data_IF_815616906638
#
_entry.id   IF_815616906638
#
_cell.length_a   1.000
_cell.length_b   1.000
_cell.length_c   1.000
_cell.angle_alpha   90.00
_cell.angle_beta   90.00
_cell.angle_gamma   90.00
#
_symmetry.space_group_name_H-M   'P 1'
#
loop_
_entity.id
_entity.type
_entity.pdbx_description
1 polymer ?
#
# COMPACT_ATOMS: atom_id res chain seq x y z
N UNK A 1 -50.98 -62.31 0.11
CA UNK A 1 -50.89 -62.38 -1.16
C UNK A 1 -49.65 -62.20 -1.93
N UNK A 2 -49.59 -63.09 -2.84
CA UNK A 2 -48.55 -62.74 -3.59
C UNK A 2 -49.41 -62.02 -5.62
N UNK A 3 -48.46 -61.75 -6.26
CA UNK A 3 -47.34 -61.03 -6.21
C UNK A 3 -47.33 -59.75 -7.54
N UNK A 4 -46.04 -59.24 -8.03
CA UNK A 4 -45.54 -58.85 -9.37
C UNK A 4 -46.38 -57.61 -10.04
N UNK A 5 -45.87 -56.73 -10.80
CA UNK A 5 -44.21 -56.81 -11.08
C UNK A 5 -44.31 -55.24 -12.10
N UNK A 6 -42.98 -55.12 -12.74
CA UNK A 6 -42.74 -54.00 -13.68
C UNK A 6 -43.21 -52.86 -14.29
N UNK A 7 -42.80 -52.20 -15.00
CA UNK A 7 -41.82 -51.89 -16.36
C UNK A 7 -41.63 -50.42 -16.80
N UNK A 8 -40.20 -50.46 -16.99
CA UNK A 8 -39.45 -49.85 -17.98
C UNK A 8 -39.92 -48.82 -19.10
N UNK A 9 -39.32 -47.67 -19.33
CA UNK A 9 -38.06 -47.30 -19.89
C UNK A 9 -38.01 -47.17 -21.71
N UNK A 10 -36.97 -46.38 -21.71
CA UNK A 10 -36.77 -45.50 -22.97
C UNK A 10 -37.83 -45.10 -24.29
N UNK A 11 -37.77 -43.68 -24.97
CA UNK A 11 -37.94 -44.10 -26.50
C UNK A 11 -36.38 -43.00 -26.81
N UNK A 12 -35.96 -44.22 -28.04
CA UNK A 12 -34.75 -44.09 -28.63
C UNK A 12 -35.48 -43.18 -30.51
N UNK A 13 -35.38 -42.02 -30.68
CA UNK A 13 -35.31 -42.19 -31.98
C UNK A 13 -33.80 -41.78 -33.03
N UNK A 14 -33.88 -42.57 -34.34
CA UNK A 14 -32.52 -42.69 -35.03
C UNK A 14 -32.12 -41.65 -36.33
N UNK A 15 -31.29 -41.37 -36.32
CA UNK A 15 -30.96 -41.09 -37.93
C UNK A 15 -31.49 -40.99 -38.99
N UNK A 16 -31.58 -40.45 -39.66
CA UNK A 16 -31.41 -40.39 -41.69
C UNK A 16 -30.52 -39.76 -41.84
N UNK A 17 -29.59 -40.21 -42.85
CA UNK A 17 -28.81 -39.81 -43.80
C UNK A 17 -29.25 -39.65 -45.46
N UNK A 18 -29.49 -38.88 -46.63
CA UNK A 18 -28.00 -39.10 -47.28
C UNK A 18 -27.73 -38.03 -48.08
N UNK A 19 -26.99 -37.19 -48.52
CA UNK A 19 -26.48 -36.73 -49.75
C UNK A 19 -27.09 -36.66 -51.15
N UNK A 20 -27.01 -34.92 -51.99
CA UNK A 20 -26.00 -34.60 -52.22
C UNK A 20 -26.03 -32.79 -52.74
N UNK A 21 -25.01 -32.12 -53.31
CA UNK A 21 -23.83 -32.41 -53.79
C UNK A 21 -23.28 -31.10 -54.79
N UNK A 22 -22.17 -30.76 -54.34
CA UNK A 22 -21.73 -29.29 -55.20
C UNK A 22 -22.74 -28.14 -55.66
N UNK A 23 -22.35 -27.06 -55.95
CA UNK A 23 -20.70 -26.25 -56.40
C UNK A 23 -20.81 -24.97 -55.57
N UNK A 24 -19.51 -24.45 -55.74
CA UNK A 24 -19.83 -22.91 -55.47
C UNK A 24 -18.59 -22.59 -54.52
N UNK A 25 -17.07 -21.94 -55.08
CA UNK A 25 -16.09 -21.45 -54.40
C UNK A 25 -16.32 -20.02 -53.32
N UNK A 26 -15.98 -20.00 -52.09
CA UNK A 26 -15.14 -18.75 -51.69
C UNK A 26 -14.29 -18.97 -50.52
N UNK A 27 -13.08 -18.63 -50.75
CA UNK A 27 -11.98 -18.53 -49.52
C UNK A 27 -12.78 -17.60 -48.79
N UNK A 28 -12.71 -17.28 -47.80
CA UNK A 28 -12.92 -16.52 -46.30
C UNK A 28 -12.02 -16.88 -45.70
N UNK A 29 -10.87 -15.96 -45.23
CA UNK A 29 -9.77 -15.70 -44.56
C UNK A 29 -10.37 -15.72 -42.97
N UNK A 30 -9.39 -16.44 -42.08
CA UNK A 30 -9.85 -16.29 -40.81
C UNK A 30 -9.86 -15.19 -40.18
N UNK A 31 -10.30 -14.33 -39.56
CA UNK A 31 -9.96 -13.27 -38.78
C UNK A 31 -9.83 -13.87 -37.68
N UNK A 32 -8.52 -13.53 -37.08
CA UNK A 32 -8.26 -13.68 -35.66
C UNK A 32 -8.27 -12.67 -35.03
N UNK A 33 -9.64 -12.48 -34.08
CA UNK A 33 -10.29 -11.61 -33.15
C UNK A 33 -9.22 -11.67 -31.98
N UNK A 34 -8.17 -10.91 -31.78
CA UNK A 34 -7.12 -10.47 -31.21
C UNK A 34 -7.29 -8.74 -30.64
N UNK A 35 -8.26 -8.86 -29.63
CA UNK A 35 -8.92 -8.05 -29.50
C UNK A 35 -9.31 -7.77 -27.70
N UNK A 36 -8.84 -8.26 -26.73
CA UNK A 36 -8.78 -8.47 -25.61
C UNK A 36 -7.94 -7.35 -25.17
N UNK A 37 -8.36 -5.74 -25.00
CA UNK A 37 -7.58 -5.16 -24.06
C UNK A 37 -7.70 -5.04 -22.66
N UNK A 38 -7.23 -5.80 -22.03
CA UNK A 38 -6.90 -5.53 -21.04
C UNK A 38 -6.04 -4.92 -20.63
N UNK A 39 -6.47 -3.41 -19.61
CA UNK A 39 -5.59 -2.82 -18.87
C UNK A 39 -4.79 -3.29 -17.98
N UNK A 40 -3.79 -4.23 -18.53
CA UNK A 40 -2.73 -4.63 -17.49
C UNK A 40 -2.10 -3.63 -16.97
N UNK A 41 -2.86 -4.08 -15.26
CA UNK A 41 -2.46 -2.89 -14.43
C UNK A 41 -1.29 -3.56 -13.86
N UNK A 42 -0.14 -2.80 -14.19
CA UNK A 42 1.29 -2.67 -14.06
C UNK A 42 1.35 -2.30 -12.66
N UNK A 43 1.47 -3.65 -12.30
CA UNK A 43 1.91 -3.94 -10.80
C UNK A 43 3.59 -3.26 -10.14
N UNK A 44 3.52 -2.26 -9.24
CA UNK A 44 4.30 -1.56 -8.77
C UNK A 44 5.91 -2.75 -8.10
N UNK A 45 6.83 -2.70 -8.61
CA UNK A 45 7.78 -3.83 -8.69
C UNK A 45 9.16 -3.55 -7.91
N UNK A 46 9.43 -1.76 -7.51
CA UNK A 46 10.09 -0.84 -7.10
C UNK A 46 9.74 0.18 -6.24
N UNK A 47 10.46 1.09 -5.91
CA UNK A 47 10.39 2.31 -4.96
C UNK A 47 11.27 3.38 -5.96
N UNK A 48 11.09 4.70 -5.97
CA UNK A 48 11.70 5.84 -6.36
C UNK A 48 11.79 6.38 -5.08
N UNK A 49 12.99 6.73 -4.78
CA UNK A 49 13.43 7.77 -3.75
C UNK A 49 14.23 8.96 -3.95
N UNK A 50 13.31 9.83 -3.03
CA UNK A 50 14.13 11.33 -3.00
C UNK A 50 14.54 11.44 -1.42
N UNK A 51 15.05 12.24 -1.56
CA UNK A 51 15.38 12.89 -0.35
C UNK A 51 15.17 14.26 0.29
N UNK A 52 15.07 14.58 1.53
CA UNK A 52 15.05 16.11 1.53
C UNK A 52 16.55 16.84 1.64
N UNK A 53 16.19 18.00 0.97
CA UNK A 53 17.46 18.69 0.85
C UNK A 53 17.60 20.08 1.70
N UNK A 54 16.66 20.49 2.50
CA UNK A 54 16.80 21.92 3.07
C UNK A 54 15.46 22.09 2.59
N UNK A 55 15.26 23.30 3.70
CA UNK A 55 14.23 24.42 3.12
C UNK A 55 12.47 23.63 3.34
N UNK A 56 12.15 23.34 1.80
CA UNK A 56 10.72 22.99 1.48
C UNK A 56 11.08 22.03 0.60
N UNK A 57 11.95 21.58 0.32
CA UNK A 57 12.13 20.63 -1.08
C UNK A 57 12.73 19.16 -0.91
N UNK A 58 11.75 18.55 -1.17
CA UNK A 58 12.08 16.84 -1.29
C UNK A 58 12.76 16.63 -2.76
N UNK A 59 14.31 16.62 -3.07
CA UNK A 59 14.81 16.19 -4.30
C UNK A 59 15.01 14.91 -4.71
N UNK A 60 14.70 13.96 -5.83
CA UNK A 60 15.45 12.95 -6.38
C UNK A 60 16.20 13.16 -7.11
N UNK A 61 17.69 12.17 -6.67
CA UNK A 61 18.73 11.88 -6.82
C UNK A 61 20.24 12.71 -6.20
N UNK A 62 19.03 13.78 -5.01
CA UNK A 62 19.95 13.79 -3.67
C UNK A 62 19.68 12.78 -3.07
N UNK A 63 21.01 12.57 -2.30
CA UNK A 63 21.39 11.60 -1.81
C UNK A 63 20.72 10.04 -1.41
N UNK A 64 20.33 10.04 -2.84
CA UNK A 64 19.40 8.67 -2.82
C UNK A 64 19.65 7.63 -3.71
N UNK A 65 18.55 6.45 -3.27
CA UNK A 65 19.26 5.30 -4.41
C UNK A 65 17.89 5.77 -5.44
N UNK A 66 18.48 6.11 -6.60
CA UNK A 66 17.26 6.28 -7.78
C UNK A 66 15.77 5.21 -7.75
N UNK A 67 16.60 4.25 -7.71
CA UNK A 67 15.28 3.11 -7.49
C UNK A 67 15.67 2.21 -7.39
N UNK A 68 14.80 1.16 -6.30
CA UNK A 68 15.12 0.35 -5.33
C UNK A 68 13.90 -0.93 -5.64
N UNK A 69 14.19 -2.01 -6.05
CA UNK A 69 13.76 -2.90 -6.39
C UNK A 69 13.15 -3.63 -4.87
N UNK A 70 11.48 -4.42 -4.98
CA UNK A 70 11.48 -5.30 -3.88
C UNK A 70 10.81 -6.64 -4.64
N UNK A 71 12.03 -7.84 -4.01
CA UNK A 71 11.73 -9.87 -4.86
C UNK A 71 11.37 -10.32 -3.66
N UNK A 72 11.23 -11.77 -4.13
CA UNK A 72 10.39 -12.46 -3.16
C UNK A 72 9.63 -12.46 -2.48
N UNK A 73 8.19 -11.04 -2.89
CA UNK A 73 7.46 -10.61 -2.17
C UNK A 73 6.09 -12.04 -2.49
N UNK A 74 5.56 -12.69 -1.92
CA UNK A 74 4.18 -13.58 -1.62
C UNK A 74 3.30 -13.17 -3.02
N UNK A 75 2.49 -13.85 -3.73
CA UNK A 75 1.68 -13.61 -4.95
C UNK A 75 0.72 -12.71 -4.78
N UNK A 76 0.46 -12.91 -3.61
CA UNK A 76 -1.03 -12.00 -3.06
C UNK A 76 -0.68 -10.97 -1.85
N UNK A 77 0.44 -10.28 -2.30
CA UNK A 77 0.57 -9.15 -2.17
C UNK A 77 0.30 -7.62 -2.79
N UNK A 78 -0.85 -6.89 -1.78
CA UNK A 78 -1.23 -5.99 -2.32
C UNK A 78 -0.31 -4.49 -2.19
N UNK A 79 0.14 -4.65 -3.53
CA UNK A 79 1.28 -3.88 -3.82
C UNK A 79 1.04 -2.42 -3.52
N UNK A 80 -0.45 -1.66 -3.39
CA UNK A 80 -1.57 -0.56 -3.51
C UNK A 80 -1.04 0.23 -1.87
N UNK A 81 -1.32 -0.88 -0.96
CA UNK A 81 -1.20 -0.77 0.58
C UNK A 81 -0.12 -1.06 0.64
N UNK A 82 1.05 0.48 0.93
CA UNK A 82 2.28 0.00 1.25
C UNK A 82 2.44 1.29 2.42
N UNK A 83 3.64 0.98 3.84
CA UNK A 83 4.02 1.59 4.58
C UNK A 83 5.44 1.28 5.13
N UNK A 84 5.98 2.43 5.42
CA UNK A 84 7.54 2.29 5.19
C UNK A 84 8.41 2.81 7.14
N UNK A 85 9.32 2.55 7.10
CA UNK A 85 9.82 2.50 8.33
C UNK A 85 11.72 2.57 8.92
N UNK A 86 12.24 3.31 9.54
CA UNK A 86 13.54 2.60 9.65
C UNK A 86 13.84 2.56 11.73
N UNK A 87 13.87 1.61 11.56
CA UNK A 87 14.18 0.71 13.35
C UNK A 87 15.35 1.41 13.97
N UNK A 88 16.23 1.86 12.97
CA UNK A 88 17.64 2.17 13.38
C UNK A 88 18.57 1.20 12.88
N UNK A 89 18.06 -0.21 13.00
CA UNK A 89 19.14 -1.17 12.14
C UNK A 89 18.55 -1.73 10.69
N UNK A 90 17.33 -1.51 10.42
CA UNK A 90 17.04 -2.39 8.94
C UNK A 90 15.67 -1.05 8.46
N UNK A 91 15.97 -0.53 7.42
CA UNK A 91 15.18 0.23 6.42
C UNK A 91 13.87 -1.28 6.44
N UNK A 92 12.75 -0.92 6.49
CA UNK A 92 11.67 -1.79 6.83
C UNK A 92 10.34 -1.43 5.45
N UNK A 93 9.88 -1.94 4.69
CA UNK A 93 8.92 -1.93 3.58
C UNK A 93 7.61 -3.19 4.09
N UNK A 94 6.57 -2.69 3.91
CA UNK A 94 5.19 -3.25 4.61
C UNK A 94 4.12 -3.27 3.43
N UNK A 95 3.72 -4.63 3.02
CA UNK A 95 2.06 -4.55 2.11
C UNK A 95 1.33 -5.20 3.46
N UNK A 96 0.49 -4.87 2.85
CA UNK A 96 -0.84 -5.52 3.09
C UNK A 96 -1.25 -7.00 2.11
N UNK A 97 -1.19 -7.83 2.75
CA UNK A 97 -2.35 -9.18 2.20
C UNK A 97 -3.24 -9.00 1.69
N UNK A 98 -3.24 -9.48 0.20
CA UNK A 98 -4.56 -9.04 -0.73
C UNK A 98 -5.94 -9.90 -0.24
N UNK A 99 -7.03 -9.08 -0.24
CA UNK A 99 -8.29 -9.70 0.28
C UNK A 99 -8.00 -9.68 1.59
N UNK A 100 -6.72 -9.07 2.65
CA UNK A 100 -7.12 -9.34 3.84
C UNK A 100 -7.04 -8.05 4.53
N UNK A 101 -7.92 -7.91 5.81
CA UNK A 101 -7.84 -6.47 6.53
C UNK A 101 -6.83 -6.36 8.24
N UNK A 102 -6.38 -7.61 8.11
CA UNK A 102 -5.86 -7.43 9.43
C UNK A 102 -4.23 -8.23 9.31
N UNK A 103 -3.69 -8.36 7.78
CA UNK A 103 -2.67 -9.23 7.77
C UNK A 103 -1.59 -8.61 6.66
N UNK A 104 -0.44 -8.01 7.53
CA UNK A 104 0.59 -7.18 6.72
C UNK A 104 2.50 -8.38 6.16
N UNK A 105 2.46 -8.39 4.92
CA UNK A 105 3.91 -8.40 5.27
C UNK A 105 5.09 -7.45 5.48
N UNK A 106 6.12 -7.90 5.48
CA UNK A 106 7.36 -7.31 6.23
C UNK A 106 8.49 -7.93 5.29
N UNK A 107 9.29 -6.68 5.19
CA UNK A 107 10.33 -6.59 3.95
C UNK A 107 11.89 -6.08 4.41
N UNK A 108 12.51 -6.42 5.01
CA UNK A 108 13.91 -5.85 4.61
C UNK A 108 14.33 -5.18 3.63
N UNK A 109 15.16 -3.90 3.90
CA UNK A 109 16.82 -3.63 2.94
C UNK A 109 17.97 -4.19 3.19
N UNK A 110 18.25 -4.98 2.19
CA UNK A 110 19.08 -5.78 2.25
C UNK A 110 20.62 -5.21 1.11
N UNK A 111 21.31 -4.65 1.79
CA UNK A 111 22.47 -4.08 1.49
C UNK A 111 23.21 -4.39 0.38
N UNK A 112 23.64 -5.87 0.69
CA UNK A 112 24.22 -6.61 -0.24
C UNK A 112 23.93 -6.71 -1.31
N UNK A 113 22.50 -6.95 -1.74
CA UNK A 113 21.56 -6.88 -2.95
C UNK A 113 21.00 -5.57 -3.45
N UNK A 114 20.86 -4.79 -2.54
CA UNK A 114 20.72 -3.37 -2.50
C UNK A 114 19.24 -3.20 -2.85
N UNK A 115 17.91 -4.23 -2.23
CA UNK A 115 16.82 -5.00 -2.58
C UNK A 115 16.07 -4.50 -1.45
N UNK A 116 14.81 -4.83 -1.37
CA UNK A 116 13.87 -5.07 -0.12
C UNK A 116 13.51 -6.21 -0.43
N UNK A 117 13.90 -7.29 0.27
CA UNK A 117 13.66 -8.67 0.38
C UNK A 117 12.65 -8.99 1.62
N UNK A 118 11.51 -9.67 1.05
CA UNK A 118 10.32 -10.57 1.91
C UNK A 118 11.00 -11.27 3.31
N UNK A 119 11.01 -11.06 4.34
CA UNK A 119 11.47 -12.00 5.54
C UNK A 119 12.72 -11.59 5.49
N UNK A 120 13.81 -11.03 4.97
CA UNK A 120 14.68 -10.65 5.40
C UNK A 120 15.12 -9.68 6.49
N UNK A 121 15.79 -10.00 7.57
CA UNK A 121 15.49 -9.50 9.15
C UNK A 121 14.45 -9.12 9.35
N UNK A 122 13.27 -9.70 9.24
CA UNK A 122 12.67 -8.99 9.33
C UNK A 122 11.71 -10.54 9.68
N UNK A 123 10.17 -10.04 10.55
CA UNK A 123 8.94 -11.31 10.84
C UNK A 123 8.13 -11.50 9.16
N UNK A 124 8.22 -12.15 8.67
CA UNK A 124 7.46 -12.19 6.94
C UNK A 124 6.05 -12.14 7.42
N UNK A 125 5.53 -12.23 8.04
CA UNK A 125 3.94 -11.93 8.37
C UNK A 125 3.43 -11.32 9.92
N UNK A 126 2.46 -10.26 10.06
CA UNK A 126 2.26 -10.07 10.96
C UNK A 126 0.96 -9.34 10.92
N UNK A 127 0.34 -9.37 12.19
CA UNK A 127 -1.07 -9.58 12.48
C UNK A 127 -1.55 -8.39 12.87
N UNK A 128 -2.53 -7.53 12.44
CA UNK A 128 -3.33 -6.67 13.40
C UNK A 128 -4.33 -7.02 13.92
N UNK A 129 -4.53 -6.96 15.29
CA UNK A 129 -5.64 -7.02 16.05
C UNK A 129 -6.58 -6.27 17.00
N UNK A 130 -7.46 -6.32 17.36
CA UNK A 130 -8.82 -5.42 17.80
C UNK A 130 -9.01 -4.00 17.27
N UNK A 131 -8.54 -3.95 15.52
CA UNK A 131 -9.04 -3.26 14.45
C UNK A 131 -10.44 -2.88 14.71
N UNK A 132 -10.67 -1.36 14.90
CA UNK A 132 -11.87 -0.95 15.01
C UNK A 132 -12.92 -1.05 13.51
N UNK A 133 -14.00 -1.66 13.94
CA UNK A 133 -14.80 -1.91 12.76
C UNK A 133 -15.30 -0.60 11.81
N UNK A 134 -14.89 0.71 12.17
CA UNK A 134 -14.93 1.65 11.13
C UNK A 134 -13.49 2.01 10.64
N UNK A 135 -12.70 1.11 10.86
CA UNK A 135 -11.20 1.43 10.27
C UNK A 135 -11.11 1.88 8.91
N UNK A 136 -10.11 2.44 7.95
CA UNK A 136 -9.96 2.23 6.47
C UNK A 136 -8.93 1.40 6.22
N UNK A 137 -8.98 0.29 5.77
CA UNK A 137 -7.83 -0.68 5.90
C UNK A 137 -7.24 -0.59 4.76
N UNK A 138 -7.88 0.30 3.61
CA UNK A 138 -6.86 0.42 2.27
C UNK A 138 -5.68 1.12 2.42
N UNK A 139 -5.60 2.11 3.70
CA UNK A 139 -4.72 2.93 3.46
C UNK A 139 -3.91 3.01 5.14
N UNK A 140 -2.49 2.48 5.22
CA UNK A 140 -1.75 2.41 6.72
C UNK A 140 -0.84 3.27 6.73
N UNK A 141 -0.01 3.84 7.42
CA UNK A 141 1.48 4.18 7.67
C UNK A 141 1.90 3.58 9.27
N UNK A 142 3.10 3.66 8.85
CA UNK A 142 3.85 3.16 10.73
C UNK A 142 5.22 4.11 10.64
N UNK A 143 5.99 4.23 11.78
CA UNK A 143 6.87 4.38 11.97
C UNK A 143 7.65 3.70 13.26
N UNK A 144 9.00 3.94 13.86
CA UNK A 144 9.43 3.88 15.00
C UNK A 144 10.02 4.94 15.32
N UNK A 145 9.77 5.19 16.77
CA UNK A 145 10.26 6.32 17.47
C UNK A 145 11.81 6.14 18.44
N UNK A 146 12.15 5.09 17.98
CA UNK A 146 13.46 4.63 18.98
C UNK A 146 13.03 3.58 19.58
N UNK A 147 12.13 3.56 20.33
CA UNK A 147 11.67 2.47 21.64
C UNK A 147 10.76 1.81 20.85
N UNK A 148 9.40 2.03 20.58
CA UNK A 148 8.22 1.25 19.96
C UNK A 148 7.93 1.39 18.21
N UNK A 149 7.37 0.54 17.83
CA UNK A 149 6.89 0.65 16.91
C UNK A 149 5.12 0.42 16.38
N UNK A 150 5.27 1.77 15.78
CA UNK A 150 3.39 2.30 15.52
C UNK A 150 2.77 1.83 14.11
N UNK A 151 1.53 1.41 14.07
CA UNK A 151 0.72 1.68 12.96
C UNK A 151 -0.72 2.43 13.14
N UNK A 152 -0.23 2.83 12.07
CA UNK A 152 -1.83 3.88 12.43
C UNK A 152 -3.21 3.72 10.70
N UNK A 153 -4.44 3.54 11.13
CA UNK A 153 -5.35 3.26 9.67
C UNK A 153 -5.79 4.94 10.55
N UNK A 154 -6.94 5.59 10.02
CA UNK A 154 -7.86 6.27 9.22
C UNK A 154 -9.09 5.64 9.89
N UNK A 155 -10.38 6.74 9.77
CA UNK A 155 -11.14 6.31 10.24
C UNK A 155 -12.35 6.36 8.92
N UNK A 156 -12.88 5.79 8.50
CA UNK A 156 -13.61 5.35 7.07
C UNK A 156 -14.71 6.40 7.17
N UNK A 157 -15.24 7.47 5.97
CA UNK A 157 -15.51 8.66 5.93
C UNK A 157 -15.69 9.46 6.97
N UNK A 158 -14.54 9.76 8.01
CA UNK A 158 -13.57 10.80 8.30
C UNK A 158 -11.98 10.53 8.23
N UNK A 159 -11.49 11.05 7.23
CA UNK A 159 -10.13 11.36 7.48
C UNK A 159 -9.33 11.99 8.26
N UNK A 160 -10.11 12.72 8.98
CA UNK A 160 -9.39 13.46 10.14
C UNK A 160 -8.79 12.36 11.95
N UNK A 161 -9.65 11.90 11.44
CA UNK A 161 -9.75 10.71 12.57
C UNK A 161 -8.35 9.43 12.39
N UNK A 162 -7.76 9.40 13.34
CA UNK A 162 -6.66 8.29 13.06
C UNK A 162 -6.63 7.07 14.61
N UNK A 163 -6.79 5.58 13.97
CA UNK A 163 -6.39 5.18 14.82
C UNK A 163 -4.92 4.54 15.03
N UNK A 164 -4.21 4.67 16.24
CA UNK A 164 -3.05 3.99 16.77
C UNK A 164 -2.93 2.13 17.28
N UNK A 165 -1.85 1.60 16.69
CA UNK A 165 -1.33 0.56 17.43
C UNK A 165 -0.35 0.33 17.55
N UNK A 166 -0.02 -0.45 18.64
CA UNK A 166 1.51 -0.47 19.01
C UNK A 166 1.79 -1.84 18.95
N UNK A 167 3.42 -2.42 18.52
CA UNK A 167 3.51 -3.69 18.65
C UNK A 167 3.97 -4.17 19.77
N UNK A 168 3.24 -5.46 19.87
CA UNK A 168 3.09 -6.16 21.38
C UNK A 168 4.28 -7.42 21.40
N UNK A 169 5.44 -7.33 21.55
CA UNK A 169 6.16 -8.28 21.16
C UNK A 169 6.00 -9.98 22.15
N UNK A 170 4.99 -9.89 23.03
CA UNK A 170 4.64 -10.86 23.21
C UNK A 170 3.71 -11.57 22.91
N UNK A 171 2.64 -10.81 21.85
CA UNK A 171 2.10 -12.03 20.81
C UNK A 171 2.52 -12.03 19.78
N UNK A 172 3.65 -10.80 19.47
CA UNK A 172 4.03 -10.95 17.84
C UNK A 172 2.84 -9.93 16.76
N UNK A 173 2.37 -9.20 17.69
CA UNK A 173 1.29 -8.56 16.58
C UNK A 173 1.35 -6.97 16.80
N UNK A 174 0.68 -6.16 16.21
CA UNK A 174 0.40 -4.46 16.57
C UNK A 174 -1.46 -4.92 16.95
N UNK A 175 -1.79 -3.99 17.93
CA UNK A 175 -2.29 -4.20 18.50
C UNK A 175 -3.07 -2.92 18.85
N UNK A 176 -4.65 -3.01 18.59
CA UNK A 176 -5.11 -1.62 18.63
C UNK A 176 -5.06 -0.87 20.51
N UNK A 177 -4.57 0.25 20.24
CA UNK A 177 -4.58 0.74 21.74
C UNK A 177 -3.34 0.35 22.48
N UNK A 178 -2.47 -0.84 22.24
CA UNK A 178 -1.34 -1.06 22.88
C UNK A 178 0.07 -0.07 23.45
N UNK A 179 0.06 0.53 24.32
CA UNK A 179 1.03 1.01 24.68
C UNK A 179 1.11 2.50 23.72
N UNK A 180 -0.28 2.84 22.85
CA UNK A 180 -0.35 3.84 21.68
C UNK A 180 -1.57 5.05 22.59
N UNK A 181 -1.82 5.56 21.74
CA UNK A 181 -2.87 6.27 21.95
C UNK A 181 -4.13 6.18 21.03
N UNK A 182 -4.90 5.69 21.34
CA UNK A 182 -5.71 4.82 20.67
C UNK A 182 -6.14 5.64 19.32
N UNK A 183 -6.66 6.07 19.80
CA UNK A 183 -7.13 7.41 19.04
C UNK A 183 -6.66 9.15 18.63
N UNK A 184 -6.88 9.41 17.61
CA UNK A 184 -5.97 11.04 17.22
C UNK A 184 -6.49 11.66 16.22
N UNK A 185 -6.40 12.80 16.10
CA UNK A 185 -6.82 13.50 15.37
C UNK A 185 -6.31 14.31 14.35
N UNK A 186 -6.40 15.08 13.05
CA UNK A 186 -5.81 15.43 12.30
C UNK A 186 -6.46 17.14 12.45
N UNK A 187 -6.14 18.13 12.97
CA UNK A 187 -6.37 19.46 13.34
C UNK A 187 -5.93 20.50 12.51
N UNK A 188 -6.41 21.70 12.24
CA UNK A 188 -6.27 22.85 11.39
C UNK A 188 -5.70 22.55 10.10
N UNK A 189 -6.08 21.12 9.60
CA UNK A 189 -5.45 20.77 8.14
C UNK A 189 -6.46 22.35 7.12
N UNK A 190 -5.37 22.48 6.02
CA UNK A 190 -5.81 23.28 5.29
C UNK A 190 -6.81 22.61 4.23
N UNK A 191 -8.04 23.54 3.95
CA UNK A 191 -9.31 23.53 2.96
C UNK A 191 -8.47 21.98 1.76
N UNK A 192 -7.79 22.34 1.07
CA UNK A 192 -7.07 21.58 -0.22
C UNK A 192 -6.24 20.64 0.41
N UNK A 193 -5.85 20.10 1.84
CA UNK A 193 -4.81 18.54 2.26
C UNK A 193 -5.94 17.92 1.39
N UNK A 194 -5.03 17.32 0.84
CA UNK A 194 -5.59 15.46 0.48
C UNK A 194 -5.09 14.48 1.75
N UNK A 195 -5.78 14.22 2.42
CA UNK A 195 -6.18 13.39 3.46
C UNK A 195 -5.94 11.69 3.38
N UNK A 196 -6.44 12.09 1.86
CA UNK A 196 -5.72 10.61 1.32
C UNK A 196 -5.01 10.16 1.14
N UNK A 197 -3.97 11.00 0.46
CA UNK A 197 -1.93 10.60 0.72
C UNK A 197 -1.43 11.24 1.75
N UNK A 198 -1.21 9.90 2.64
CA UNK A 198 -0.77 10.50 3.67
C UNK A 198 0.23 9.45 4.22
N UNK A 199 0.88 10.11 4.92
CA UNK A 199 2.42 9.34 5.60
C UNK A 199 2.88 9.73 6.60
N UNK A 200 2.99 9.14 7.60
CA UNK A 200 4.08 9.19 9.04
C UNK A 200 5.51 9.13 9.30
N UNK A 201 6.14 9.31 9.88
CA UNK A 201 7.63 9.10 10.69
C UNK A 201 8.05 10.09 11.99
N UNK A 202 8.93 9.47 12.76
CA UNK A 202 9.23 10.19 13.70
C UNK A 202 10.96 10.49 13.40
N UNK A 203 11.01 11.78 13.31
CA UNK A 203 12.11 12.35 12.86
C UNK A 203 12.91 12.55 13.77
N UNK A 204 13.08 11.99 15.52
CA UNK A 204 13.77 12.08 16.24
C UNK A 204 13.62 12.94 17.76
N UNK A 205 12.77 14.05 17.28
CA UNK A 205 12.21 15.39 17.56
C UNK A 205 10.18 15.46 18.01
N UNK A 206 9.89 14.89 17.08
CA UNK A 206 8.16 15.10 16.19
C UNK A 206 7.87 14.06 15.64
N UNK A 207 7.06 13.47 15.81
CA UNK A 207 6.20 12.79 15.57
C UNK A 207 5.63 13.34 14.03
N UNK A 208 5.92 13.52 12.77
CA UNK A 208 5.50 13.83 11.73
C UNK A 208 4.38 13.14 11.16
N UNK A 209 3.17 14.17 10.74
CA UNK A 209 1.94 13.73 9.47
C UNK A 209 2.54 14.49 7.87
N UNK A 210 2.23 13.82 7.06
CA UNK A 210 2.20 14.44 5.92
C UNK A 210 1.48 14.11 5.13
N UNK A 211 0.24 15.43 4.65
CA UNK A 211 -0.40 14.71 3.45
C UNK A 211 -0.43 15.72 2.46
N UNK A 212 -0.86 14.55 1.01
CA UNK A 212 -0.85 15.73 0.00
C UNK A 212 -1.70 16.73 -0.35
N UNK A 213 -1.05 17.20 -1.28
CA UNK A 213 -2.57 18.57 -1.60
C UNK A 213 -3.15 18.43 -2.74
N UNK A 214 -4.53 18.74 -2.70
CA UNK A 214 -5.69 18.26 -3.79
C UNK A 214 -5.11 19.31 -4.91
N UNK A 215 -5.02 18.56 -6.21
CA UNK A 215 -5.04 19.32 -7.40
C UNK A 215 -3.18 19.84 -7.72
N UNK A 216 -2.11 19.52 -6.86
CA UNK A 216 -1.03 19.34 -6.90
C UNK A 216 -0.14 18.07 -5.97
N UNK A 217 -0.04 16.95 -7.50
CA UNK A 217 0.09 15.82 -7.00
C UNK A 217 1.81 15.81 -6.43
N UNK A 218 2.41 16.81 -5.95
CA UNK A 218 4.06 16.75 -5.61
C UNK A 218 3.82 17.82 -5.06
N UNK A 219 2.89 18.46 -4.75
CA UNK A 219 2.75 19.56 -3.00
C UNK A 219 2.72 18.83 -1.59
N UNK A 220 3.45 18.55 -0.55
CA UNK A 220 2.64 18.11 0.37
C UNK A 220 2.52 19.02 1.91
N UNK A 221 1.67 18.94 2.07
CA UNK A 221 1.40 20.00 3.87
C UNK A 221 1.80 19.13 5.15
N UNK A 222 3.08 19.09 6.17
CA UNK A 222 3.47 18.78 7.18
C UNK A 222 2.44 19.77 8.45
N UNK A 223 2.36 18.27 9.06
CA UNK A 223 2.07 18.44 10.40
C UNK A 223 2.74 17.92 11.64
N UNK A 224 2.52 18.29 12.85
CA UNK A 224 3.63 18.29 13.82
C UNK A 224 2.92 17.31 14.79
N UNK A 225 3.06 16.06 15.71
CA UNK A 225 1.86 16.10 16.76
C UNK A 225 2.32 17.11 17.95
N UNK A 226 1.23 17.81 18.63
CA UNK A 226 1.25 18.01 19.72
C UNK A 226 0.74 17.68 20.74
N UNK A 227 1.76 17.23 21.55
CA UNK A 227 1.46 16.65 23.09
C UNK A 227 0.01 17.24 24.27
N UNK A 228 0.26 18.50 24.53
CA UNK A 228 -0.76 19.39 24.42
C UNK A 228 -1.88 18.96 24.63
N UNK A 229 -2.75 18.79 23.22
CA UNK A 229 -3.77 18.43 22.01
C UNK A 229 -3.76 16.79 22.33
N UNK A 230 -2.72 16.47 21.88
CA UNK A 230 -2.64 14.94 21.67
C UNK A 230 -3.48 14.70 19.98
N UNK A 231 -2.89 15.62 19.36
CA UNK A 231 -3.74 15.94 17.67
C UNK A 231 -2.47 15.64 16.98
N UNK A 232 -2.44 15.69 15.53
CA UNK A 232 -1.11 16.36 14.59
C UNK A 232 -2.03 17.62 14.33
N UNK A 233 -0.99 18.71 14.47
CA UNK A 233 -1.76 19.98 14.09
C UNK A 233 -1.00 20.25 13.05
N UNK A 234 -1.79 21.17 12.03
CA UNK A 234 -1.21 22.14 11.00
C UNK A 234 -0.93 23.17 11.31
N UNK A 235 0.37 23.69 11.11
CA UNK A 235 1.55 24.60 11.60
C UNK A 235 2.09 24.81 13.21
N UNK A 236 1.60 23.83 13.64
CA UNK A 236 2.30 23.70 14.98
C UNK A 236 3.93 22.55 14.33
N UNK A 237 4.74 23.32 14.70
CA UNK A 237 6.33 22.65 14.70
C UNK A 237 6.66 22.55 13.15
N UNK A 238 5.90 22.82 12.39
CA UNK A 238 6.10 21.88 11.16
C UNK A 238 6.46 23.19 10.04
N UNK A 239 6.71 22.28 8.88
CA UNK A 239 7.15 22.99 7.93
C UNK A 239 5.64 23.22 6.60
N UNK A 240 4.94 24.58 6.54
CA UNK A 240 3.34 24.72 6.45
C UNK A 240 3.31 23.96 4.85
N UNK A 241 4.35 23.92 3.89
CA UNK A 241 4.04 23.37 2.87
C UNK A 241 5.60 22.90 2.62
N UNK A 242 5.54 21.48 1.05
CA UNK A 242 6.78 21.09 0.90
C UNK A 242 6.69 20.69 -0.42
N UNK A 243 7.81 20.41 -1.13
CA UNK A 243 7.68 20.22 -2.57
C UNK A 243 8.93 19.03 -2.95
N UNK A 244 8.10 18.07 -4.07
CA UNK A 244 8.74 16.79 -4.65
C UNK A 244 9.27 16.77 -5.53
N UNK A 245 10.85 17.31 -6.15
CA UNK A 245 10.68 17.57 -7.54
C UNK A 245 11.72 16.40 -8.17
N UNK A 246 11.53 16.49 -9.76
CA UNK A 246 12.78 15.35 -10.42
C UNK A 246 12.37 13.96 -10.40
N UNK A 247 11.10 13.65 -9.50
CA UNK A 247 10.80 12.28 -9.29
C UNK A 247 10.40 11.75 -10.96
N UNK A 248 10.90 10.50 -11.47
CA UNK A 248 10.82 9.60 -12.80
C UNK A 248 9.30 9.93 -13.34
N UNK A 249 9.17 9.66 -14.36
CA UNK A 249 7.16 9.47 -14.97
C UNK A 249 7.32 8.50 -14.62
N UNK A 250 8.19 7.37 -14.35
CA UNK A 250 7.49 5.77 -13.86
C UNK A 250 6.66 6.00 -12.49
N UNK A 251 6.65 6.68 -11.58
CA UNK A 251 5.90 7.14 -10.33
C UNK A 251 5.55 6.87 -10.73
N UNK A 252 4.28 6.19 -9.49
CA UNK A 252 2.85 5.92 -9.59
C UNK A 252 2.58 6.64 -7.61
N UNK A 253 2.65 7.70 -8.80
CA UNK A 253 2.16 9.26 -7.56
C UNK A 253 0.71 9.28 -6.57
N UNK A 254 0.02 8.15 -6.91
CA UNK A 254 -1.13 7.86 -6.31
C UNK A 254 -1.09 7.47 -4.31
N UNK A 255 0.14 7.14 -4.02
CA UNK A 255 0.28 6.99 -2.63
C UNK A 255 1.81 6.90 -2.68
N UNK A 256 1.84 7.45 -1.39
CA UNK A 256 3.54 7.79 -0.99
C UNK A 256 3.85 7.61 0.29
N UNK A 257 5.15 6.87 0.37
CA UNK A 257 5.95 6.51 2.08
C UNK A 257 6.69 7.25 2.24
N UNK A 258 6.96 7.35 3.30
CA UNK A 258 8.28 8.14 3.85
C UNK A 258 8.69 7.42 5.20
N UNK A 259 10.27 7.79 5.62
CA UNK A 259 10.48 7.36 6.69
C UNK A 259 11.78 8.21 7.05
N UNK A 260 12.69 8.57 8.31
CA UNK A 260 13.42 9.03 8.20
C UNK A 260 14.15 7.94 9.38
N UNK A 261 15.57 8.21 8.92
CA UNK A 261 16.76 7.11 9.12
C UNK A 261 17.70 7.80 10.05
N UNK A 262 17.42 8.53 10.81
CA UNK A 262 18.29 9.22 11.71
C UNK A 262 19.47 10.48 11.37
N UNK A 263 19.09 10.48 9.90
CA UNK A 263 20.24 11.78 9.16
C UNK A 263 19.66 12.16 8.13
N UNK A 264 18.53 11.78 7.62
CA UNK A 264 17.71 12.15 6.07
C UNK A 264 16.17 11.97 6.68
N UNK A 265 15.62 12.45 6.06
CA UNK A 265 14.28 12.85 5.82
C UNK A 265 13.66 11.59 4.20
N UNK A 266 13.43 10.54 3.72
CA UNK A 266 13.16 9.96 2.94
C UNK A 266 11.86 9.73 2.72
N UNK A 267 11.44 10.13 1.10
CA UNK A 267 10.13 10.09 0.38
C UNK A 267 10.05 8.59 -1.07
N UNK A 268 9.30 8.21 -1.04
CA UNK A 268 9.20 7.46 -2.26
C UNK A 268 7.93 7.38 -2.68
N UNK A 269 8.21 7.00 -4.26
CA UNK A 269 6.77 6.70 -4.88
C UNK A 269 7.32 5.38 -5.36
N UNK A 270 5.95 4.47 -5.13
CA UNK A 270 5.83 2.96 -5.61
C UNK A 270 6.33 3.14 -7.60
N UNK A 271 6.77 1.93 -7.90
CA UNK A 271 7.50 2.82 -9.36
C UNK A 271 7.49 1.44 -10.53
N UNK A 272 6.77 1.70 -11.74
CA UNK A 272 6.59 0.77 -12.55
C UNK A 272 7.76 0.19 -13.89
N UNK A 273 8.93 0.18 -13.11
CA UNK A 273 10.48 -0.19 -14.00
C UNK A 273 10.68 -0.98 -14.00
#
# INVERSE_FOLDING_TARGET
MKPLDLLTLAITLTCALTISGCTGATESTPTTNTGSTTTDTVIPNSLNQAAYIGGTVYDFGFNSIPNIPFINAPADTDFSRSAMLHDGTTYRLYFFKQASHDTIYQFGYNAATQKYEFGFNSIPELKLTGIPTDADTNRFAMLHDGTTYRLYMKRQNDNTVMYQFGYNSTSGNYEFGFNSIATLFITLAPNDADLNRWAVLHDGSTYRLYTGKTGEIDTLYQFGFNAASNDYEWGFSSIPQLQVTNMPTDSVKTNFTMLHNGSNYRFYYPSNK
#
